data_IF_656674834293
#
_entry.id   IF_656674834293
#
_cell.length_a   1.000
_cell.length_b   1.000
_cell.length_c   1.000
_cell.angle_alpha   90.00
_cell.angle_beta   90.00
_cell.angle_gamma   90.00
#
_symmetry.space_group_name_H-M   'P 1'
#
loop_
_entity.id
_entity.type
_entity.pdbx_description
1 polymer ?
#
# COMPACT_ATOMS: atom_id res chain seq x y z
N UNK A 1 -38.41 11.28 -14.98
CA UNK A 1 -37.04 11.43 -15.95
C UNK A 1 -36.61 10.19 -15.72
N UNK A 2 -36.22 9.26 -16.67
CA UNK A 2 -35.20 7.86 -16.98
C UNK A 2 -34.01 8.57 -15.38
N UNK A 3 -33.64 7.86 -14.44
CA UNK A 3 -32.62 7.95 -13.92
C UNK A 3 -31.73 6.89 -14.52
N UNK A 4 -30.47 8.18 -14.82
CA UNK A 4 -29.18 8.02 -15.47
C UNK A 4 -27.95 7.29 -14.72
N UNK A 5 -27.79 5.85 -15.13
CA UNK A 5 -26.23 5.03 -14.99
C UNK A 5 -25.48 5.24 -15.51
N UNK A 6 -24.04 5.71 -15.05
CA UNK A 6 -22.66 5.76 -15.76
C UNK A 6 -21.99 4.91 -15.28
N UNK A 7 -21.59 3.87 -16.27
CA UNK A 7 -20.28 2.99 -15.51
C UNK A 7 -18.67 3.04 -16.77
N UNK A 8 -18.07 3.62 -16.12
CA UNK A 8 -16.26 3.65 -16.81
C UNK A 8 -15.51 3.10 -15.74
N UNK A 9 -14.05 3.85 -16.57
CA UNK A 9 -13.37 3.44 -16.02
C UNK A 9 -12.28 5.29 -15.97
N UNK A 10 -12.98 6.17 -14.94
CA UNK A 10 -12.73 7.68 -14.98
C UNK A 10 -11.23 7.91 -14.17
N UNK A 11 -10.12 8.79 -14.44
CA UNK A 11 -10.04 9.57 -12.83
C UNK A 11 -11.02 10.84 -12.81
N UNK A 12 -11.06 10.94 -11.66
CA UNK A 12 -11.93 12.28 -11.20
C UNK A 12 -11.06 13.01 -10.33
N UNK A 13 -10.67 14.17 -10.52
CA UNK A 13 -10.38 14.90 -9.54
C UNK A 13 -10.86 15.36 -8.35
N UNK A 14 -10.40 15.21 -7.06
CA UNK A 14 -10.86 15.16 -5.49
C UNK A 14 -10.97 13.86 -4.92
N UNK A 15 -11.22 12.60 -5.61
CA UNK A 15 -11.35 11.55 -5.10
C UNK A 15 -9.99 10.78 -4.24
N UNK A 16 -10.04 9.83 -3.50
CA UNK A 16 -8.92 8.98 -2.94
C UNK A 16 -8.87 7.91 -4.06
N UNK A 17 -7.01 8.20 -4.18
CA UNK A 17 -7.14 7.00 -5.21
C UNK A 17 -6.36 6.05 -4.35
N UNK A 18 -5.62 5.92 -3.24
CA UNK A 18 -5.12 5.10 -1.71
C UNK A 18 -5.32 5.45 -1.03
N UNK A 19 -5.35 5.21 0.35
CA UNK A 19 -5.71 5.07 2.06
C UNK A 19 -4.90 7.01 2.15
N UNK A 20 -5.38 8.02 2.15
CA UNK A 20 -5.09 9.27 1.99
C UNK A 20 -4.29 9.98 1.18
N UNK A 21 -4.52 9.18 -0.18
CA UNK A 21 -3.83 10.15 -1.20
C UNK A 21 -5.03 10.90 -2.03
N UNK A 22 -5.75 12.14 -2.08
CA UNK A 22 -6.45 12.63 -2.97
C UNK A 22 -6.18 13.14 -4.29
N UNK A 23 -6.32 12.30 -5.93
CA UNK A 23 -6.21 12.65 -6.90
C UNK A 23 -6.42 14.50 -7.30
N UNK A 24 -5.18 15.13 -7.64
CA UNK A 24 -5.38 16.06 -7.96
C UNK A 24 -5.32 16.88 -9.69
N UNK A 25 -5.55 15.26 -10.18
CA UNK A 25 -5.58 15.27 -11.88
C UNK A 25 -6.94 14.66 -11.66
N UNK A 26 -7.17 14.52 -13.58
CA UNK A 26 -8.30 14.07 -13.92
C UNK A 26 -9.61 15.12 -13.96
N UNK A 27 -10.53 14.49 -14.43
CA UNK A 27 -11.40 15.06 -15.31
C UNK A 27 -12.06 15.94 -13.93
N UNK A 28 -13.48 16.90 -14.06
CA UNK A 28 -13.59 17.59 -12.79
C UNK A 28 -15.15 16.76 -13.08
N UNK A 29 -15.82 16.34 -11.82
CA UNK A 29 -17.00 15.79 -12.03
C UNK A 29 -17.95 16.25 -12.29
N UNK A 30 -18.39 17.80 -12.41
CA UNK A 30 -19.26 18.33 -13.05
C UNK A 30 -19.55 17.77 -14.54
N UNK A 31 -19.10 17.18 -15.20
CA UNK A 31 -19.16 16.21 -16.46
C UNK A 31 -19.79 15.28 -16.41
N UNK A 32 -20.32 14.70 -15.34
CA UNK A 32 -21.06 13.67 -14.29
C UNK A 32 -21.96 14.22 -14.10
N UNK A 33 -22.34 15.48 -14.16
CA UNK A 33 -23.42 15.92 -12.54
C UNK A 33 -25.03 15.53 -13.57
N UNK A 34 -24.76 15.08 -14.79
CA UNK A 34 -26.24 14.20 -15.43
C UNK A 34 -26.44 13.39 -15.26
N UNK A 35 -25.64 12.54 -15.05
CA UNK A 35 -26.30 11.39 -13.85
C UNK A 35 -26.41 11.07 -12.63
N UNK A 36 -27.95 9.84 -12.09
CA UNK A 36 -28.00 9.68 -10.84
C UNK A 36 -26.86 9.14 -10.30
N UNK A 37 -26.08 8.05 -10.77
CA UNK A 37 -25.27 7.64 -10.36
C UNK A 37 -24.01 6.84 -11.20
N UNK A 38 -22.96 7.05 -11.04
CA UNK A 38 -21.42 6.73 -11.35
C UNK A 38 -21.10 5.52 -11.16
N UNK A 39 -20.14 4.88 -11.44
CA UNK A 39 -19.77 3.77 -10.89
C UNK A 39 -18.34 3.76 -11.89
N UNK A 40 -17.39 3.78 -11.26
CA UNK A 40 -15.58 4.02 -11.75
C UNK A 40 -14.87 3.03 -11.13
N UNK A 41 -14.29 2.17 -12.15
CA UNK A 41 -12.72 1.81 -12.65
C UNK A 41 -11.63 2.83 -11.70
N UNK A 42 -10.70 2.97 -11.88
CA UNK A 42 -8.96 3.42 -11.96
C UNK A 42 -8.33 3.27 -10.96
N UNK A 43 -9.24 3.98 -9.78
CA UNK A 43 -8.20 3.77 -8.13
C UNK A 43 -8.85 2.67 -7.27
N UNK A 44 -7.86 1.70 -6.96
CA UNK A 44 -7.98 0.61 -6.31
C UNK A 44 -8.36 0.61 -5.19
N UNK A 45 -8.67 1.90 -4.41
CA UNK A 45 -8.82 2.35 -2.80
C UNK A 45 -10.59 2.59 -3.60
N UNK A 46 -11.27 1.72 -2.57
CA UNK A 46 -13.04 2.17 -2.52
C UNK A 46 -13.37 3.26 -1.72
N UNK A 47 -13.83 4.17 -2.71
CA UNK A 47 -14.35 5.20 -2.14
C UNK A 47 -15.61 6.02 -2.66
N UNK A 48 -16.66 7.18 -2.18
CA UNK A 48 -17.72 7.75 -3.26
C UNK A 48 -17.85 8.87 -2.17
N UNK A 49 -18.63 9.66 -2.81
CA UNK A 49 -19.61 11.26 -2.44
C UNK A 49 -21.03 10.70 -2.30
N UNK A 50 -21.26 9.68 -2.60
CA UNK A 50 -22.81 9.47 -2.87
C UNK A 50 -23.52 9.54 -4.39
N UNK A 51 -22.90 10.25 -5.58
CA UNK A 51 -23.27 10.32 -6.73
C UNK A 51 -22.12 9.38 -7.45
N UNK A 52 -20.87 9.33 -7.31
CA UNK A 52 -20.10 9.00 -8.13
C UNK A 52 -19.10 7.75 -6.90
N UNK A 53 -19.56 6.37 -7.54
CA UNK A 53 -18.44 5.21 -6.89
C UNK A 53 -17.70 4.85 -7.10
N UNK A 54 -16.33 4.84 -6.79
CA UNK A 54 -15.33 4.05 -7.20
C UNK A 54 -15.47 2.60 -6.22
N UNK A 55 -15.32 1.70 -7.65
CA UNK A 55 -15.40 0.53 -6.98
C UNK A 55 -13.88 -0.68 -6.17
N UNK A 56 -13.04 0.22 -6.12
CA UNK A 56 -12.05 -0.38 -6.27
C UNK A 56 -11.67 -1.70 -6.80
N UNK A 57 -10.53 -2.64 -6.09
CA UNK A 57 -9.93 -3.81 -6.97
C UNK A 57 -10.52 -4.79 -5.90
N UNK A 58 -10.61 -6.11 -6.95
CA UNK A 58 -11.74 -7.14 -5.92
C UNK A 58 -10.24 -7.88 -5.39
N UNK A 59 -8.96 -7.74 -5.24
CA UNK A 59 -7.58 -8.48 -4.24
C UNK A 59 -6.96 -7.23 -4.41
N UNK A 60 -5.76 -7.48 -3.84
CA UNK A 60 -4.67 -6.38 -3.11
C UNK A 60 -4.07 -6.58 -4.52
N UNK A 61 -3.00 -5.88 -5.09
CA UNK A 61 -2.34 -6.13 -6.04
C UNK A 61 -0.97 -5.51 -5.75
N UNK A 62 -0.55 -4.23 -4.72
CA UNK A 62 0.06 -3.84 -4.38
C UNK A 62 0.26 -3.48 -2.85
N UNK A 63 1.69 -3.23 -2.44
CA UNK A 63 2.10 -2.78 -0.78
C UNK A 63 1.12 -1.62 -0.06
N UNK A 64 0.96 -0.70 -1.40
CA UNK A 64 -0.36 0.35 -0.86
C UNK A 64 -1.60 -0.54 -0.68
N UNK A 65 -2.02 -1.41 -0.87
CA UNK A 65 -3.19 -2.21 -0.69
C UNK A 65 -3.15 -3.17 0.77
N UNK A 66 -2.09 -3.05 1.42
CA UNK A 66 -2.14 -3.42 2.56
C UNK A 66 -3.23 -2.85 3.54
N UNK A 67 -4.00 -3.79 4.52
CA UNK A 67 -4.92 -3.39 4.75
C UNK A 67 -5.86 -2.56 4.71
N UNK A 68 -5.91 -2.59 2.90
CA UNK A 68 -7.46 -1.62 2.45
C UNK A 68 -8.24 -2.52 1.92
N UNK A 69 -9.83 -2.94 2.61
CA UNK A 69 -10.52 -3.89 2.28
C UNK A 69 -10.78 -3.94 1.23
N UNK A 70 -10.43 -5.17 0.52
CA UNK A 70 -10.83 -5.33 -1.42
C UNK A 70 -11.99 -6.29 -1.47
N UNK A 71 -12.85 -5.90 -2.79
CA UNK A 71 -13.59 -6.86 -2.96
C UNK A 71 -14.38 -6.61 -3.93
N UNK A 72 -15.57 -6.89 -4.11
CA UNK A 72 -16.31 -6.64 -5.46
C UNK A 72 -18.02 -6.45 -5.12
N UNK A 73 -18.58 -5.27 -6.12
CA UNK A 73 -19.66 -5.06 -5.80
C UNK A 73 -20.99 -5.25 -6.13
N UNK A 74 -22.06 -5.87 -5.63
CA UNK A 74 -23.51 -6.28 -6.58
C UNK A 74 -24.42 -5.33 -6.81
N UNK A 75 -24.65 -4.74 -7.79
CA UNK A 75 -25.52 -3.51 -8.47
C UNK A 75 -26.77 -4.32 -8.34
N UNK A 76 -27.49 -3.88 -7.79
CA UNK A 76 -29.29 -4.41 -7.41
C UNK A 76 -29.81 -3.51 -8.86
N UNK A 77 -30.02 -3.49 -9.89
CA UNK A 77 -31.01 -2.80 -11.15
C UNK A 77 -32.38 -2.06 -10.20
N UNK A 78 -32.94 -3.02 -9.79
CA UNK A 78 -33.82 -2.20 -9.53
C UNK A 78 -34.11 -1.04 -8.62
N UNK A 79 -33.30 -1.97 -7.10
CA UNK A 79 -33.38 -0.86 -6.02
C UNK A 79 -32.34 0.01 -6.12
N UNK A 80 -31.37 -0.02 -7.21
CA UNK A 80 -30.20 0.66 -7.20
C UNK A 80 -29.27 0.76 -6.05
N UNK A 81 -29.40 -0.39 -5.66
CA UNK A 81 -28.33 -0.67 -4.52
C UNK A 81 -27.17 -1.03 -4.83
N UNK A 82 -25.88 -0.67 -3.99
CA UNK A 82 -24.18 -1.16 -4.41
C UNK A 82 -24.05 -1.51 -3.28
N UNK A 83 -23.79 -3.01 -3.05
CA UNK A 83 -23.44 -3.84 -2.06
C UNK A 83 -22.10 -4.25 -2.18
N UNK A 84 -21.65 -4.11 -1.19
CA UNK A 84 -20.16 -4.74 -1.14
C UNK A 84 -19.46 -6.24 -0.57
N UNK A 85 -19.01 -6.90 -1.01
CA UNK A 85 -19.11 -8.07 -0.76
C UNK A 85 -17.51 -7.94 -0.69
N UNK A 86 -16.85 -7.86 0.92
CA UNK A 86 -15.38 -8.00 0.63
C UNK A 86 -14.39 -9.52 0.62
N UNK A 87 -13.67 -9.16 -0.31
CA UNK A 87 -12.56 -10.55 -0.47
C UNK A 87 -12.21 -10.99 0.91
N UNK A 88 -12.15 -11.84 1.53
CA UNK A 88 -11.40 -12.02 2.31
C UNK A 88 -9.80 -12.78 2.43
N UNK A 89 -9.17 -12.61 1.65
CA UNK A 89 -8.34 -13.03 0.91
C UNK A 89 -6.98 -12.03 0.62
N UNK A 90 -6.19 -12.34 1.40
CA UNK A 90 -4.64 -11.26 2.10
C UNK A 90 -3.60 -11.55 1.46
N UNK A 91 -2.70 -11.00 0.02
CA UNK A 91 -1.60 -11.23 -0.25
C UNK A 91 -0.53 -10.73 0.64
N UNK A 92 -0.52 -9.50 0.77
CA UNK A 92 0.38 -8.99 1.61
C UNK A 92 0.44 -8.60 3.25
N UNK A 93 1.35 -9.00 3.86
CA UNK A 93 1.51 -9.39 4.82
C UNK A 93 2.55 -8.63 5.60
N UNK A 94 2.61 -8.28 7.06
CA UNK A 94 3.95 -7.43 7.68
C UNK A 94 3.74 -8.45 9.07
N UNK A 95 4.68 -8.51 9.21
CA UNK A 95 5.70 -9.48 10.61
C UNK A 95 6.80 -8.04 11.46
N UNK A 96 5.98 -7.47 12.62
CA UNK A 96 7.15 -7.28 13.61
C UNK A 96 7.60 -8.20 13.77
N UNK A 97 9.08 -7.96 13.79
CA UNK A 97 9.96 -9.30 14.00
C UNK A 97 10.41 -8.09 16.13
N UNK A 98 10.41 -8.74 16.58
CA UNK A 98 11.07 -8.28 18.05
C UNK A 98 11.22 -9.29 19.26
N UNK A 99 13.04 -10.27 19.26
CA UNK A 99 13.09 -11.11 20.07
C UNK A 99 13.76 -10.98 21.50
N UNK A 100 12.92 -9.75 21.74
CA UNK A 100 13.46 -9.46 23.68
C UNK A 100 12.47 -10.14 24.26
N UNK A 101 12.88 -10.76 25.11
CA UNK A 101 12.08 -11.59 26.07
C UNK A 101 11.43 -13.03 25.30
N UNK A 102 11.37 -13.17 24.27
CA UNK A 102 11.15 -14.38 23.25
C UNK A 102 12.03 -15.52 23.43
N UNK A 103 11.59 -16.31 23.62
CA UNK A 103 12.02 -17.83 23.49
C UNK A 103 11.74 -18.58 22.32
N UNK A 104 12.54 -19.65 21.93
CA UNK A 104 11.96 -20.69 20.29
C UNK A 104 10.71 -21.50 20.43
N UNK A 105 10.05 -21.42 21.70
CA UNK A 105 8.73 -21.77 22.00
C UNK A 105 7.71 -20.99 21.41
N UNK A 106 8.12 -19.57 21.87
CA UNK A 106 6.67 -18.49 21.44
C UNK A 106 6.92 -18.40 19.95
N UNK A 107 8.13 -18.64 18.97
CA UNK A 107 8.22 -18.80 17.65
C UNK A 107 7.49 -20.01 17.06
N UNK A 108 7.87 -21.10 18.09
CA UNK A 108 6.76 -22.28 17.48
C UNK A 108 5.13 -22.53 17.43
N UNK A 109 4.93 -21.73 18.55
CA UNK A 109 3.13 -21.37 18.30
C UNK A 109 2.69 -20.45 16.69
N UNK A 110 3.67 -19.77 16.15
CA UNK A 110 3.43 -18.72 15.30
C UNK A 110 2.70 -19.64 14.13
N UNK A 111 1.45 -19.34 13.65
CA UNK A 111 1.19 -19.79 12.42
C UNK A 111 1.47 -19.39 11.22
N UNK A 112 2.37 -20.08 10.89
CA UNK A 112 2.89 -19.86 9.37
C UNK A 112 2.14 -19.97 8.21
N UNK A 113 0.93 -21.07 8.39
CA UNK A 113 0.24 -21.20 7.30
C UNK A 113 -0.35 -20.36 6.10
N UNK A 114 -0.81 -19.68 7.27
CA UNK A 114 -1.58 -18.25 6.36
C UNK A 114 -0.72 -17.36 5.28
N UNK A 115 0.38 -17.60 5.23
CA UNK A 115 1.84 -16.65 4.89
C UNK A 115 1.97 -17.80 3.31
N UNK A 116 1.36 -19.11 2.91
CA UNK A 116 1.43 -19.65 1.86
C UNK A 116 1.00 -18.63 0.68
N UNK A 117 2.15 -18.54 -0.48
CA UNK A 117 1.60 -17.98 -1.48
C UNK A 117 1.51 -16.15 -1.82
N UNK A 118 2.04 -15.72 -0.41
CA UNK A 118 1.40 -14.40 0.31
C UNK A 118 3.41 -14.05 0.01
N UNK A 119 3.03 -12.19 -0.13
CA UNK A 119 4.32 -11.46 0.33
C UNK A 119 3.99 -11.34 1.73
N UNK A 120 5.29 -11.40 1.78
CA UNK A 120 5.66 -10.95 3.28
C UNK A 120 6.82 -10.13 4.24
N UNK A 121 6.60 -8.80 4.48
CA UNK A 121 7.37 -8.09 4.63
C UNK A 121 7.81 -8.08 6.30
N UNK A 122 9.39 -8.48 6.59
CA UNK A 122 9.38 -8.72 7.78
C UNK A 122 9.98 -7.30 8.22
N UNK A 123 9.54 -6.58 9.64
CA UNK A 123 10.15 -5.26 10.29
C UNK A 123 10.80 -6.16 11.17
N UNK A 124 12.26 -5.71 11.28
CA UNK A 124 13.37 -5.85 12.21
C UNK A 124 13.26 -5.09 13.69
N UNK A 125 12.07 -4.96 14.58
CA UNK A 125 12.52 -3.79 15.69
C UNK A 125 13.40 -4.33 16.51
N UNK A 126 13.76 -5.53 16.80
CA UNK A 126 15.15 -5.88 17.86
C UNK A 126 15.37 -7.37 17.20
N UNK A 127 16.91 -7.34 17.41
CA UNK A 127 17.70 -9.23 16.55
C UNK A 127 18.54 -9.33 17.72
N UNK A 128 18.72 -9.98 18.64
CA UNK A 128 19.79 -10.04 19.74
C UNK A 128 20.30 -11.54 19.37
N UNK A 129 19.25 -12.22 18.84
CA UNK A 129 18.93 -13.53 18.69
C UNK A 129 19.24 -14.01 17.37
N UNK A 130 19.95 -14.16 16.46
CA UNK A 130 20.10 -14.71 15.10
C UNK A 130 19.30 -15.97 14.93
N UNK A 131 19.60 -17.00 15.39
CA UNK A 131 19.01 -18.72 15.83
C UNK A 131 17.42 -18.23 15.41
N UNK A 132 16.81 -17.08 16.41
CA UNK A 132 15.07 -17.20 15.91
C UNK A 132 14.70 -16.55 15.19
N UNK A 133 15.33 -15.62 14.62
CA UNK A 133 15.47 -14.80 13.23
C UNK A 133 15.23 -15.90 12.35
N UNK A 134 16.32 -16.90 12.06
CA UNK A 134 16.37 -18.01 11.19
C UNK A 134 15.41 -18.61 11.18
N UNK A 135 14.90 -18.56 12.59
CA UNK A 135 14.08 -19.84 12.51
C UNK A 135 12.34 -19.46 12.08
N UNK A 136 12.41 -18.11 12.10
CA UNK A 136 11.52 -17.45 11.35
C UNK A 136 11.21 -17.17 10.04
N UNK A 137 12.37 -16.91 9.34
CA UNK A 137 12.22 -16.69 7.91
C UNK A 137 12.44 -18.06 7.38
N UNK A 138 13.11 -19.26 7.85
CA UNK A 138 13.01 -20.60 7.24
C UNK A 138 11.98 -21.20 7.22
N UNK A 139 10.69 -20.91 8.47
CA UNK A 139 9.33 -21.49 8.53
C UNK A 139 8.42 -20.86 7.19
N UNK A 140 9.08 -19.24 6.86
CA UNK A 140 8.21 -18.42 5.96
C UNK A 140 8.42 -19.28 4.54
N UNK A 141 9.54 -19.49 4.39
CA UNK A 141 9.99 -20.18 3.22
C UNK A 141 9.34 -21.30 3.20
N UNK A 142 9.26 -21.96 4.08
CA UNK A 142 9.04 -23.61 4.49
C UNK A 142 7.15 -23.65 4.09
N UNK A 143 6.91 -22.55 4.87
CA UNK A 143 4.99 -22.53 4.53
C UNK A 143 4.47 -21.80 2.97
N UNK A 144 5.76 -21.68 2.23
CA UNK A 144 5.15 -21.11 0.74
C UNK A 144 5.24 -19.58 0.41
N UNK A 145 5.71 -19.13 1.16
CA UNK A 145 5.75 -17.31 1.03
C UNK A 145 6.18 -17.25 -0.38
N UNK A 146 5.49 -15.92 -1.31
CA UNK A 146 5.79 -15.83 -1.94
C UNK A 146 7.19 -14.96 -2.38
N UNK A 147 7.55 -13.95 -1.46
CA UNK A 147 8.59 -13.15 -1.17
C UNK A 147 8.79 -13.08 -0.07
N UNK A 148 10.08 -12.66 0.52
CA UNK A 148 10.11 -11.92 2.18
C UNK A 148 11.27 -10.83 2.11
N UNK A 149 10.58 -9.87 2.13
CA UNK A 149 11.22 -8.75 2.66
C UNK A 149 11.59 -8.08 3.60
N UNK A 150 13.04 -8.39 3.97
CA UNK A 150 13.10 -7.87 5.05
C UNK A 150 13.64 -5.92 5.25
N UNK A 151 13.27 -5.41 6.42
CA UNK A 151 13.41 -4.46 6.63
C UNK A 151 14.12 -4.42 8.36
N UNK A 152 14.62 -3.85 8.29
CA UNK A 152 16.08 -3.49 9.29
C UNK A 152 15.79 -1.94 9.47
N UNK A 153 15.39 -1.46 10.67
CA UNK A 153 15.06 -0.05 11.11
C UNK A 153 15.88 0.23 12.08
N UNK A 154 17.01 0.85 11.53
CA UNK A 154 18.49 1.38 12.20
C UNK A 154 17.74 2.19 13.31
N UNK A 155 17.04 3.36 13.19
CA UNK A 155 16.57 4.32 13.83
C UNK A 155 14.93 4.04 15.26
N UNK A 156 15.99 4.26 16.26
CA UNK A 156 15.08 4.08 17.60
C UNK A 156 14.24 5.26 17.81
N UNK A 157 14.47 6.00 17.14
CA UNK A 157 13.72 7.59 17.35
C UNK A 157 12.58 7.31 16.25
N UNK A 158 11.90 5.89 15.37
CA UNK A 158 11.05 6.37 14.69
C UNK A 158 9.97 5.52 15.04
N UNK A 159 9.54 5.17 16.23
CA UNK A 159 8.84 3.96 17.08
C UNK A 159 7.92 5.54 16.61
N UNK A 160 6.76 5.48 15.79
CA UNK A 160 5.95 6.65 15.26
C UNK A 160 4.75 4.98 14.97
N UNK A 161 3.69 5.21 15.11
CA UNK A 161 2.41 4.01 15.12
C UNK A 161 2.68 3.08 13.97
N UNK A 162 2.05 2.44 14.18
CA UNK A 162 2.36 0.70 13.12
C UNK A 162 1.61 1.35 11.86
N UNK A 163 0.69 2.00 11.62
CA UNK A 163 0.17 2.57 10.47
C UNK A 163 0.91 3.64 9.55
N UNK A 164 2.16 4.56 10.35
CA UNK A 164 2.97 5.39 9.91
C UNK A 164 4.26 4.97 8.87
N UNK A 165 4.65 3.88 9.50
CA UNK A 165 5.66 3.76 8.81
C UNK A 165 5.55 3.12 7.38
N UNK A 166 3.84 3.03 6.90
CA UNK A 166 4.05 2.78 5.55
C UNK A 166 2.96 3.73 4.91
N UNK A 167 3.14 4.96 5.05
CA UNK A 167 2.46 5.55 3.88
C UNK A 167 3.59 5.71 2.41
N UNK A 168 2.99 4.80 1.89
CA UNK A 168 4.07 5.02 0.69
C UNK A 168 3.73 6.33 -0.15
N UNK A 169 2.58 6.74 0.42
CA UNK A 169 2.53 8.22 0.37
C UNK A 169 3.58 8.83 0.47
N UNK A 170 4.29 9.14 1.30
CA UNK A 170 5.37 10.04 1.43
C UNK A 170 6.42 9.69 -0.48
N UNK A 171 6.40 10.42 -1.38
CA UNK A 171 6.81 10.33 -2.20
C UNK A 171 8.68 9.98 -2.39
N UNK A 172 8.87 9.44 -2.89
CA UNK A 172 10.35 8.43 -3.22
C UNK A 172 10.87 9.39 -2.82
N UNK A 173 11.04 10.90 -3.57
CA UNK A 173 11.77 11.85 -3.32
C UNK A 173 11.97 12.65 -1.62
N UNK A 174 10.79 12.25 -0.77
CA UNK A 174 10.92 12.92 0.77
C UNK A 174 11.73 11.92 1.55
N UNK A 175 11.47 10.83 0.98
CA UNK A 175 12.04 8.93 1.61
C UNK A 175 13.55 9.68 1.21
N UNK A 176 14.30 9.76 0.08
CA UNK A 176 15.80 10.36 -0.24
C UNK A 176 15.79 11.29 0.58
N UNK A 177 15.28 12.51 0.71
CA UNK A 177 15.79 13.90 1.28
C UNK A 177 16.19 13.75 2.65
N UNK A 178 14.95 12.65 3.53
CA UNK A 178 15.00 12.77 4.83
C UNK A 178 16.39 11.67 4.77
N UNK A 179 16.67 10.54 4.28
CA UNK A 179 17.67 9.68 4.23
C UNK A 179 19.48 10.51 4.23
N UNK A 180 19.37 11.72 3.16
CA UNK A 180 20.61 12.65 3.44
C UNK A 180 20.20 13.42 3.87
N UNK A 181 19.34 13.87 4.72
CA UNK A 181 19.28 14.42 5.97
C UNK A 181 20.23 13.99 7.21
N UNK A 182 19.97 12.97 7.66
CA UNK A 182 20.72 11.83 8.43
C UNK A 182 21.91 11.37 8.01
N UNK A 183 22.50 11.70 6.76
CA UNK A 183 23.89 11.18 6.74
C UNK A 183 24.88 12.34 7.11
N UNK A 184 25.95 12.03 7.87
CA UNK A 184 27.03 12.85 8.31
C UNK A 184 28.27 12.78 6.29
N UNK A 185 27.88 13.91 6.03
CA UNK A 185 28.11 13.81 4.44
C UNK A 185 29.32 14.62 4.56
N UNK A 186 30.56 14.69 3.66
CA UNK A 186 31.47 16.49 3.70
C UNK A 186 30.79 16.91 2.60
N UNK A 187 29.93 16.97 2.62
CA UNK A 187 29.03 17.25 0.88
C UNK A 187 27.57 17.96 1.46
N UNK A 188 27.96 19.76 1.04
CA UNK A 188 26.20 20.08 0.99
C UNK A 188 24.78 19.46 0.57
N UNK A 189 24.33 18.65 2.13
CA UNK A 189 23.00 18.15 1.63
C UNK A 189 21.90 18.72 0.38
N UNK A 190 22.17 19.91 0.50
CA UNK A 190 21.15 20.61 -0.84
C UNK A 190 21.49 19.95 -1.92
N UNK A 191 22.69 20.25 -2.36
CA UNK A 191 23.72 20.07 -3.75
C UNK A 191 23.43 18.00 -4.05
N UNK A 192 23.38 17.23 -3.36
CA UNK A 192 22.78 16.14 -3.04
C UNK A 192 21.63 15.90 -3.33
N UNK A 193 20.24 16.46 -2.50
CA UNK A 193 18.91 16.39 -2.84
C UNK A 193 18.88 16.61 -3.91
N UNK A 194 19.09 17.74 -5.13
CA UNK A 194 19.26 18.57 -6.35
C UNK A 194 19.61 17.08 -7.30
N UNK A 195 20.76 16.78 -6.88
CA UNK A 195 21.02 15.48 -7.85
C UNK A 195 20.40 14.61 -8.11
N UNK A 196 20.04 14.36 -6.69
CA UNK A 196 19.13 12.81 -6.79
C UNK A 196 17.79 12.91 -7.44
N UNK A 197 17.03 14.66 -7.32
CA UNK A 197 15.67 14.71 -8.06
C UNK A 197 15.75 14.83 -9.49
N UNK A 198 17.09 15.23 -10.07
CA UNK A 198 16.95 15.31 -11.47
C UNK A 198 17.27 13.72 -11.70
N UNK A 199 18.18 12.62 -11.28
CA UNK A 199 18.24 11.34 -11.50
C UNK A 199 17.02 10.38 -11.72
N UNK A 200 16.44 10.80 -10.34
CA UNK A 200 15.07 10.18 -10.30
C UNK A 200 14.11 10.80 -11.48
N UNK A 201 13.68 12.09 -11.90
CA UNK A 201 13.31 12.47 -12.66
C UNK A 201 14.15 11.73 -14.63
N UNK A 202 14.70 11.63 -14.19
CA UNK A 202 15.76 10.86 -15.58
C UNK A 202 14.97 9.63 -15.75
N UNK A 203 15.50 8.94 -14.82
CA UNK A 203 14.77 7.66 -14.32
C UNK A 203 13.40 6.63 -15.03
N UNK A 204 12.52 8.08 -14.37
CA UNK A 204 10.99 7.98 -14.67
C UNK A 204 11.04 8.05 -16.54
N UNK A 205 11.28 9.07 -16.97
CA UNK A 205 11.85 9.50 -18.23
C UNK A 205 12.10 8.13 -19.11
N UNK A 206 12.60 7.32 -18.56
CA UNK A 206 13.32 6.08 -18.95
C UNK A 206 12.42 4.56 -19.52
N UNK A 207 11.82 4.76 -18.26
CA UNK A 207 10.42 3.81 -18.22
C UNK A 207 9.31 3.52 -18.82
N UNK A 208 9.24 4.93 -19.25
CA UNK A 208 8.17 5.30 -20.53
C UNK A 208 8.47 4.77 -21.95
N UNK A 209 9.45 4.65 -22.19
CA UNK A 209 9.88 4.07 -23.52
C UNK A 209 10.09 2.74 -23.83
N UNK A 210 9.81 2.19 -23.15
CA UNK A 210 10.25 0.33 -23.44
C UNK A 210 8.46 -0.08 -23.74
#
# INVERSE_FOLDING_TARGET
SRSQLCIGHFEIRGFEMDKGNISQTGIDKSLLSKYDMVLSGHFHHKSDDGQIFYVGTPGQMTWADYKDPRGFHIFDTNTRELEFIQNPFEIFHKISYDDRDKSIEDFKKFDFTKYQDSYVKVVVLHKQNPFLFDYLTDNLYKAGAADIAIVEDFNDDLIVNDDDIINQAEDTMTILSKYIDGLSLNVESEKLKTLMRELYVEALHTEETD
#
